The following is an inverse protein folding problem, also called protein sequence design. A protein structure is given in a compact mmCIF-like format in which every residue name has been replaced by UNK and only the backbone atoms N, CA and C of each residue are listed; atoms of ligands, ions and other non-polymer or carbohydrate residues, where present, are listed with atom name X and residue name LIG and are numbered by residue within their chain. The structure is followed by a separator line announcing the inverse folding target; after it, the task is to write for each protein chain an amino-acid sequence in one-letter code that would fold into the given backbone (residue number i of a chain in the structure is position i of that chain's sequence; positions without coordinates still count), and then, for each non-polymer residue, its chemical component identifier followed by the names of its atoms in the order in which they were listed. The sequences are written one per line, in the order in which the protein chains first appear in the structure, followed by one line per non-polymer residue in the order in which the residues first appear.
data_IF_953370601026
#
_entry.id   IF_953370601026
#
_cell.length_a   1.000
_cell.length_b   1.000
_cell.length_c   1.000
_cell.angle_alpha   90.00
_cell.angle_beta   90.00
_cell.angle_gamma   90.00
#
_symmetry.space_group_name_H-M   'P 1'
#
loop_
_entity.id
_entity.type
_entity.pdbx_description
1 polymer ?
#
# COMPACT_ATOMS: atom_id res chain seq x y z
N UNK A 1 26.79 14.09 -11.38
CA UNK A 1 27.49 13.50 -10.21
C UNK A 1 27.59 11.52 -10.40
N UNK A 2 29.03 11.20 -9.55
CA UNK A 2 29.03 9.66 -9.60
C UNK A 2 27.94 9.00 -8.54
N UNK A 3 27.16 8.17 -9.19
CA UNK A 3 26.26 7.74 -8.39
C UNK A 3 27.04 6.61 -7.68
N UNK A 4 27.05 6.74 -6.25
CA UNK A 4 27.57 5.73 -5.33
C UNK A 4 27.39 4.43 -5.50
N UNK A 5 28.15 3.71 -5.58
CA UNK A 5 28.05 2.54 -6.18
C UNK A 5 27.26 1.65 -4.90
N UNK A 6 26.14 0.88 -4.73
CA UNK A 6 25.76 0.17 -3.27
C UNK A 6 26.78 -0.85 -3.26
N UNK A 7 26.94 -0.88 -1.46
CA UNK A 7 27.49 -1.66 -1.14
C UNK A 7 26.64 -3.10 -0.88
N UNK A 8 27.22 -3.80 -1.29
CA UNK A 8 26.18 -5.32 -1.49
C UNK A 8 26.03 -5.87 0.12
N UNK A 9 24.90 -6.27 0.07
CA UNK A 9 24.39 -6.83 1.40
C UNK A 9 24.86 -7.81 1.74
N UNK A 10 24.71 -8.54 2.98
CA UNK A 10 25.23 -9.88 2.92
C UNK A 10 24.23 -10.70 2.89
N UNK A 11 22.80 -10.73 2.22
CA UNK A 11 21.81 -12.01 2.24
C UNK A 11 21.76 -11.55 0.43
N UNK A 12 21.46 -12.14 -0.40
CA UNK A 12 21.77 -12.13 -2.24
C UNK A 12 20.28 -11.74 -2.36
N UNK A 13 20.40 -11.27 -3.46
CA UNK A 13 18.84 -10.50 -4.20
C UNK A 13 18.01 -11.72 -4.21
N UNK A 14 18.30 -12.96 -5.02
CA UNK A 14 17.51 -13.82 -5.08
C UNK A 14 17.12 -14.40 -3.89
N UNK A 15 17.74 -14.77 -2.73
CA UNK A 15 17.37 -14.94 -1.19
C UNK A 15 16.44 -14.15 -0.91
N UNK A 16 16.58 -13.01 -0.89
CA UNK A 16 15.69 -11.46 0.16
C UNK A 16 14.45 -11.66 -1.10
N UNK A 17 14.38 -11.84 -1.98
CA UNK A 17 13.02 -12.29 -2.73
C UNK A 17 12.31 -13.25 -2.34
N UNK A 18 12.94 -14.41 -1.85
CA UNK A 18 12.16 -16.07 -1.99
C UNK A 18 11.95 -15.21 -0.15
N UNK A 19 12.77 -14.78 0.48
CA UNK A 19 12.45 -14.35 2.25
C UNK A 19 11.25 -13.58 1.90
N UNK A 20 11.04 -12.59 1.43
CA UNK A 20 9.83 -11.83 1.28
C UNK A 20 8.62 -12.50 0.63
N UNK A 21 8.99 -13.40 -0.35
CA UNK A 21 7.38 -14.14 -0.56
C UNK A 21 7.03 -15.01 0.44
N UNK A 22 8.33 -15.75 1.22
CA UNK A 22 7.83 -16.61 2.47
C UNK A 22 6.63 -15.57 3.18
N UNK A 23 6.99 -14.37 3.69
CA UNK A 23 6.82 -13.68 5.33
C UNK A 23 5.24 -13.27 4.16
N UNK A 24 5.36 -13.11 2.73
CA UNK A 24 3.72 -12.40 2.14
C UNK A 24 2.90 -14.07 1.83
N UNK A 25 3.25 -15.10 2.18
CA UNK A 25 2.17 -16.51 2.35
C UNK A 25 2.25 -16.87 3.60
N UNK A 26 2.92 -16.80 4.97
CA UNK A 26 2.45 -16.42 5.75
C UNK A 26 1.39 -15.62 6.54
N UNK A 27 1.35 -14.33 6.21
CA UNK A 27 0.17 -13.28 5.86
C UNK A 27 1.00 -12.60 7.27
N UNK A 28 0.48 -11.46 7.16
CA UNK A 28 1.21 -10.30 8.46
C UNK A 28 0.92 -10.63 9.96
N UNK A 29 -0.05 -11.63 9.79
CA UNK A 29 -0.64 -11.91 11.14
C UNK A 29 0.06 -12.88 11.66
N UNK A 30 1.04 -13.92 11.05
CA UNK A 30 1.70 -14.70 11.75
C UNK A 30 3.71 -14.29 11.30
N UNK A 31 4.04 -13.09 11.17
CA UNK A 31 5.02 -12.92 10.94
C UNK A 31 5.74 -12.22 11.93
N UNK A 32 5.25 -12.38 13.38
CA UNK A 32 5.53 -11.92 14.42
C UNK A 32 6.88 -12.16 14.64
N UNK A 33 7.24 -13.36 15.03
CA UNK A 33 8.76 -13.65 15.03
C UNK A 33 9.89 -13.41 14.01
N UNK A 34 9.34 -13.13 12.61
CA UNK A 34 10.20 -12.71 11.76
C UNK A 34 10.48 -10.91 11.65
N UNK A 35 9.92 -10.45 12.95
CA UNK A 35 9.97 -9.42 12.77
C UNK A 35 11.20 -8.84 13.77
N UNK A 36 12.11 -7.79 13.30
CA UNK A 36 13.39 -7.06 14.19
C UNK A 36 12.69 -6.37 15.22
N UNK A 37 13.14 -6.20 16.08
CA UNK A 37 13.31 -5.37 17.65
C UNK A 37 12.93 -3.63 17.57
N UNK A 38 13.47 -3.21 15.92
CA UNK A 38 13.27 -2.06 15.40
C UNK A 38 12.40 -2.08 14.34
N UNK A 39 11.83 -2.86 13.80
CA UNK A 39 10.70 -2.85 12.98
C UNK A 39 9.60 -1.91 12.78
N UNK A 40 9.33 -1.39 11.69
CA UNK A 40 8.53 -0.71 11.70
C UNK A 40 7.52 -0.74 10.79
N UNK A 41 6.46 -0.34 10.77
CA UNK A 41 4.90 -0.69 9.07
C UNK A 41 4.97 0.79 9.73
N UNK A 42 5.01 1.42 7.95
CA UNK A 42 4.85 2.69 7.06
C UNK A 42 3.40 2.58 5.93
N UNK A 43 2.34 2.59 6.31
CA UNK A 43 1.32 3.31 5.52
C UNK A 43 1.55 4.61 4.70
N UNK A 44 0.77 5.05 3.88
CA UNK A 44 0.38 6.69 3.60
C UNK A 44 -0.12 7.38 4.43
N UNK A 45 -0.90 6.89 5.72
CA UNK A 45 -1.24 7.66 6.40
C UNK A 45 -0.95 7.03 8.08
N UNK A 46 -1.10 5.69 8.00
CA UNK A 46 -0.98 4.94 9.51
C UNK A 46 0.82 4.96 9.76
N UNK A 47 1.40 5.03 10.86
CA UNK A 47 2.20 4.65 11.13
C UNK A 47 3.39 5.86 11.07
N UNK A 48 4.76 5.84 11.61
CA UNK A 48 5.29 4.01 11.95
C UNK A 48 5.09 3.72 13.02
N UNK A 49 4.13 2.31 13.15
CA UNK A 49 4.13 1.58 13.96
C UNK A 49 4.84 0.44 14.52
N UNK A 50 5.57 0.17 15.65
CA UNK A 50 6.40 -0.70 16.04
C UNK A 50 5.68 -2.34 16.18
N UNK A 51 6.28 -3.23 16.56
CA UNK A 51 6.24 -4.44 16.56
C UNK A 51 4.81 -4.94 16.78
N UNK A 52 4.75 -5.14 18.32
CA UNK A 52 3.68 -4.55 19.06
C UNK A 52 2.44 -4.06 18.37
N UNK A 53 2.56 -2.90 18.50
CA UNK A 53 1.76 -1.89 17.73
C UNK A 53 0.80 -2.63 16.32
N UNK A 54 2.11 -2.97 15.65
CA UNK A 54 1.92 -3.90 14.02
C UNK A 54 1.11 -5.04 14.47
N UNK A 55 1.11 -5.92 15.28
CA UNK A 55 0.78 -7.39 15.55
C UNK A 55 -0.68 -7.22 16.10
N UNK A 56 -0.78 -6.03 17.18
CA UNK A 56 -2.01 -5.68 17.33
C UNK A 56 -3.21 -4.98 16.27
N UNK A 57 -2.51 -4.36 15.43
CA UNK A 57 -3.18 -3.72 14.46
C UNK A 57 -3.93 -4.05 13.48
N UNK A 58 -3.13 -5.52 12.97
CA UNK A 58 -3.28 -6.46 12.00
C UNK A 58 -4.08 -7.58 12.61
N UNK A 59 -3.68 -8.10 13.90
CA UNK A 59 -5.04 -9.03 14.66
C UNK A 59 -6.06 -8.61 14.36
N UNK A 60 -6.28 -7.05 14.81
CA UNK A 60 -7.48 -6.42 15.25
C UNK A 60 -8.54 -6.01 13.94
N UNK A 61 -8.02 -6.24 13.12
CA UNK A 61 -8.11 -6.19 11.59
C UNK A 61 -8.26 -7.53 10.70
N UNK A 62 -8.89 -8.76 10.85
CA UNK A 62 -9.02 -9.74 10.01
C UNK A 62 -9.74 -9.37 8.73
N UNK A 63 -9.27 -9.34 8.04
CA UNK A 63 -9.99 -8.64 6.90
C UNK A 63 -10.54 -10.55 5.89
N UNK A 64 -10.24 -11.50 6.59
CA UNK A 64 -10.59 -12.63 5.87
C UNK A 64 -11.95 -13.28 6.37
N UNK A 65 -12.53 -12.35 7.71
CA UNK A 65 -13.71 -12.62 7.65
C UNK A 65 -14.70 -11.55 6.89
N UNK A 66 -14.28 -10.90 6.53
CA UNK A 66 -15.33 -10.04 5.20
C UNK A 66 -15.32 -10.20 3.80
N UNK A 67 -14.09 -10.70 3.43
CA UNK A 67 -13.64 -10.71 2.29
C UNK A 67 -12.74 -12.57 2.48
N UNK A 68 -13.94 -13.83 2.23
CA UNK A 68 -12.99 -15.25 2.07
C UNK A 68 -12.24 -15.55 1.05
N UNK A 69 -12.60 -14.87 0.07
CA UNK A 69 -12.02 -15.41 -1.47
C UNK A 69 -10.94 -14.15 -1.84
N UNK A 70 -10.23 -13.21 -0.34
CA UNK A 70 -9.06 -12.41 -1.33
C UNK A 70 -7.89 -12.99 -1.32
N UNK A 71 -7.66 -11.70 -2.65
CA UNK A 71 -6.35 -12.38 -3.31
C UNK A 71 -5.27 -11.10 -3.24
N UNK A 72 -3.93 -11.41 -2.79
CA UNK A 72 -3.34 -9.95 -2.42
C UNK A 72 -2.64 -9.84 -4.22
N UNK A 73 -2.72 -10.67 -5.21
CA UNK A 73 -1.73 -10.48 -6.06
C UNK A 73 -0.52 -10.25 -6.44
N UNK A 74 0.32 -10.56 -5.53
CA UNK A 74 2.10 -9.88 -5.39
C UNK A 74 2.66 -10.30 -6.59
N UNK A 75 3.45 -8.96 -7.51
CA UNK A 75 4.01 -9.64 -8.44
C UNK A 75 4.97 -8.38 -8.58
N UNK A 76 6.00 -8.65 -9.26
CA UNK A 76 6.41 -7.19 -9.88
C UNK A 76 8.01 -7.18 -8.50
N UNK A 77 8.21 -8.49 -8.20
CA UNK A 77 9.75 -8.46 -6.79
C UNK A 77 10.61 -8.19 -7.59
N UNK A 78 11.57 -7.04 -6.85
CA UNK A 78 12.89 -6.64 -7.65
C UNK A 78 13.70 -6.23 -6.21
N UNK A 79 14.63 -6.31 -6.19
CA UNK A 79 15.82 -5.57 -4.82
C UNK A 79 15.74 -4.28 -5.35
N UNK A 80 15.81 -3.31 -4.77
CA UNK A 80 16.67 -1.77 -4.71
C UNK A 80 17.77 -1.74 -5.25
N UNK A 81 17.79 -0.65 -5.94
CA UNK A 81 19.36 -0.50 -6.78
C UNK A 81 20.43 0.62 -5.52
N UNK A 82 19.78 0.88 -4.55
CA UNK A 82 20.44 1.89 -4.10
C UNK A 82 20.25 0.93 -2.22
N UNK A 83 19.18 0.89 -2.10
CA UNK A 83 18.97 -0.20 -0.78
C UNK A 83 18.98 -1.35 -0.71
N UNK A 84 20.25 -1.95 -0.84
CA UNK A 84 20.15 -3.72 -1.18
C UNK A 84 19.82 -4.91 -0.63
N UNK A 85 18.93 -4.02 0.68
CA UNK A 85 18.45 -4.85 1.54
C UNK A 85 16.89 -5.10 1.00
N UNK A 86 16.70 -4.07 0.58
CA UNK A 86 15.15 -3.65 0.61
C UNK A 86 14.58 -4.39 -1.08
N UNK A 87 13.56 -4.93 -0.65
CA UNK A 87 12.86 -5.59 -1.74
C UNK A 87 11.25 -5.09 -1.95
N UNK A 88 11.20 -4.39 -3.37
CA UNK A 88 9.81 -3.75 -3.67
C UNK A 88 8.93 -4.57 -4.40
N UNK A 89 7.95 -4.79 -4.43
CA UNK A 89 6.94 -5.33 -5.06
C UNK A 89 5.18 -4.52 -5.04
N UNK A 90 4.55 -5.02 -6.02
CA UNK A 90 3.19 -4.60 -6.25
C UNK A 90 2.12 -5.71 -5.86
N UNK A 91 1.26 -5.11 -5.18
CA UNK A 91 -0.26 -6.15 -5.34
C UNK A 91 -1.25 -5.48 -6.19
N UNK A 92 -2.35 -5.88 -6.37
CA UNK A 92 -3.00 -6.05 -6.80
C UNK A 92 -4.40 -6.88 -6.18
N UNK A 93 -4.76 -6.63 -4.92
CA UNK A 93 -5.97 -7.25 -3.91
C UNK A 93 -7.42 -7.03 -4.82
N UNK A 94 -7.82 -8.19 -4.89
CA UNK A 94 -8.82 -8.38 -5.05
C UNK A 94 -10.13 -9.24 -4.31
N UNK A 95 -11.56 -9.09 -4.26
CA UNK A 95 -11.86 -9.90 -3.16
C UNK A 95 -13.42 -9.69 -3.22
N UNK A 96 -14.81 -10.61 -2.27
CA UNK A 96 -15.94 -10.18 -2.52
C UNK A 96 -16.58 -10.22 -0.72
N UNK A 97 -16.66 -9.19 -1.14
CA UNK A 97 -17.38 -8.92 0.67
C UNK A 97 -18.65 -9.71 0.44
N UNK A 98 -18.64 -10.79 1.36
CA UNK A 98 -19.39 -12.25 1.64
C UNK A 98 -19.71 -12.28 2.93
N UNK A 99 -18.97 -11.51 3.83
CA UNK A 99 -18.88 -11.97 5.39
C UNK A 99 -18.98 -10.87 6.04
N UNK A 100 -19.02 -10.70 7.36
CA UNK A 100 -19.68 -9.34 8.42
C UNK A 100 -17.90 -9.14 8.63
N UNK A 101 -17.18 -7.86 8.31
CA UNK A 101 -16.55 -7.23 8.32
C UNK A 101 -16.18 -6.60 9.31
N UNK A 102 -14.71 -6.71 10.16
CA UNK A 102 -14.90 -6.65 11.56
C UNK A 102 -16.35 -6.42 12.66
N UNK A 103 -16.65 -7.15 12.55
CA UNK A 103 -17.81 -7.95 13.24
C UNK A 103 -19.08 -6.69 13.59
N UNK A 104 -18.89 -6.09 12.17
CA UNK A 104 -20.09 -4.71 12.12
C UNK A 104 -20.37 -4.26 10.79
N UNK A 105 -19.73 -4.86 9.84
CA UNK A 105 -19.94 -4.44 8.43
C UNK A 105 -20.21 -5.69 8.14
N UNK A 106 -21.76 -5.44 7.73
CA UNK A 106 -22.72 -6.83 7.31
C UNK A 106 -22.14 -6.97 5.67
N UNK A 107 -22.19 -8.37 5.39
CA UNK A 107 -22.09 -8.64 3.47
C UNK A 107 -22.75 -7.19 2.69
N UNK A 108 -21.82 -6.91 1.74
CA UNK A 108 -22.50 -6.31 0.73
C UNK A 108 -22.75 -7.05 -0.46
N UNK A 109 -21.97 -8.15 -0.48
CA UNK A 109 -22.08 -8.78 -2.11
C UNK A 109 -20.84 -8.23 -3.20
N UNK A 110 -20.22 -6.81 -2.77
CA UNK A 110 -19.37 -5.93 -3.46
C UNK A 110 -18.14 -7.09 -3.75
N UNK A 111 -17.89 -7.14 -4.79
CA UNK A 111 -16.37 -6.99 -5.47
C UNK A 111 -15.87 -5.71 -5.45
N UNK A 112 -14.66 -5.97 -4.74
CA UNK A 112 -13.59 -5.23 -4.90
C UNK A 112 -12.65 -5.46 -5.29
N UNK A 113 -12.28 -5.02 -6.24
CA UNK A 113 -11.00 -5.10 -7.14
C UNK A 113 -10.08 -2.96 -6.97
N UNK A 114 -8.72 -3.47 -5.82
CA UNK A 114 -8.00 -2.57 -6.00
C UNK A 114 -7.18 -2.37 -6.72
N UNK A 115 -6.64 -0.49 -7.13
CA UNK A 115 -5.83 -0.23 -7.83
C UNK A 115 -4.10 -0.79 -7.63
N UNK A 116 -3.09 -0.79 -8.39
CA UNK A 116 -2.08 -1.28 -7.98
C UNK A 116 -1.65 -0.19 -7.04
N UNK A 117 -0.71 -1.06 -5.89
CA UNK A 117 0.00 -0.57 -5.24
C UNK A 117 1.30 -0.67 -4.78
N UNK A 118 2.43 0.48 -4.54
CA UNK A 118 3.55 -0.70 -4.29
C UNK A 118 3.81 -0.46 -2.89
N UNK A 119 4.89 -1.65 -2.58
CA UNK A 119 5.01 -1.65 -1.41
C UNK A 119 6.34 -1.92 -1.05
N UNK A 120 7.15 -2.43 -0.13
CA UNK A 120 8.36 -2.96 0.26
C UNK A 120 8.61 -3.29 1.80
N UNK A 121 9.20 -4.20 1.27
CA UNK A 121 9.82 -5.08 2.91
C UNK A 121 11.08 -5.30 2.70
N UNK A 122 12.11 -4.79 3.96
CA UNK A 122 13.26 -4.31 4.10
C UNK A 122 13.77 -5.37 5.25
N UNK A 123 15.45 -5.97 5.24
CA UNK A 123 15.68 -6.65 5.87
C UNK A 123 16.98 -6.29 6.36
N UNK A 124 17.70 -6.99 7.81
CA UNK A 124 18.47 -7.23 8.48
C UNK A 124 19.66 -8.30 8.54
N UNK A 125 21.14 -8.11 8.51
CA UNK A 125 21.64 -9.17 8.20
C UNK A 125 21.29 -10.42 8.87
N UNK A 126 20.49 -10.77 9.65
CA UNK A 126 19.32 -12.05 10.53
C UNK A 126 18.94 -12.48 9.85
N UNK A 127 18.64 -11.40 8.19
CA UNK A 127 17.10 -11.73 7.46
C UNK A 127 15.50 -11.75 8.28
N UNK A 128 15.68 -10.99 9.09
CA UNK A 128 14.83 -10.28 9.48
C UNK A 128 14.00 -8.93 8.89
N UNK A 129 12.82 -9.01 9.38
CA UNK A 129 12.22 -7.75 8.83
C UNK A 129 12.15 -6.56 9.59
N UNK A 130 12.76 -5.71 9.15
CA UNK A 130 13.13 -4.71 9.84
C UNK A 130 12.16 -3.06 9.46
N UNK A 131 11.38 -2.96 8.18
CA UNK A 131 10.76 -2.23 7.50
C UNK A 131 9.49 -2.87 6.46
N UNK A 132 8.05 -2.42 6.71
CA UNK A 132 7.07 -2.44 5.45
C UNK A 132 6.54 -1.37 4.92
N UNK A 133 6.23 -1.22 3.77
CA UNK A 133 5.84 0.26 3.39
C UNK A 133 5.11 -0.85 2.63
N UNK A 134 3.47 0.14 2.75
CA UNK A 134 2.33 0.20 1.81
C UNK A 134 1.48 0.95 1.64
N UNK A 135 0.64 0.52 0.78
CA UNK A 135 -0.92 1.57 0.35
C UNK A 135 0.05 2.50 -0.44
N UNK A 136 0.93 2.89 -1.08
CA UNK A 136 1.13 3.71 -2.36
C UNK A 136 0.42 3.28 -3.61
N UNK A 137 -0.81 3.96 -4.11
CA UNK A 137 -1.55 3.43 -5.16
C UNK A 137 -0.33 4.36 -6.44
N UNK A 138 -0.37 3.65 -7.22
CA UNK A 138 0.46 3.79 -8.45
C UNK A 138 -0.71 4.14 -9.68
N UNK A 139 -1.66 3.95 -9.41
CA UNK A 139 -2.55 4.43 -10.86
C UNK A 139 -4.17 4.07 -10.03
N UNK A 140 -4.61 5.43 -9.57
CA UNK A 140 -6.07 5.58 -9.01
C UNK A 140 -7.20 5.54 -9.44
N UNK A 141 -7.21 5.30 -10.63
CA UNK A 141 -7.87 5.48 -11.99
C UNK A 141 -7.99 3.68 -12.52
N UNK A 142 -7.56 2.94 -12.02
CA UNK A 142 -8.11 1.80 -11.66
C UNK A 142 -8.50 0.67 -10.62
N UNK A 143 -9.52 0.34 -10.63
CA UNK A 143 -10.16 -0.56 -9.85
C UNK A 143 -11.60 0.35 -9.29
N UNK A 144 -12.31 -0.10 -7.90
CA UNK A 144 -13.43 0.18 -7.32
C UNK A 144 -13.28 0.82 -5.76
N UNK A 145 -12.06 1.39 -5.61
CA UNK A 145 -11.39 1.71 -4.47
C UNK A 145 -11.80 3.52 -4.20
N UNK A 146 -12.06 4.04 -5.19
CA UNK A 146 -11.94 5.39 -5.46
C UNK A 146 -10.29 5.98 -5.62
N UNK A 147 -9.63 4.90 -5.93
CA UNK A 147 -7.87 5.12 -5.86
C UNK A 147 -7.22 5.41 -4.65
N UNK A 148 -8.18 4.94 -3.73
CA UNK A 148 -7.35 4.76 -2.15
C UNK A 148 -6.97 2.93 -2.04
N UNK A 149 -5.47 3.03 -1.52
CA UNK A 149 -4.67 1.57 -1.22
C UNK A 149 -5.62 0.93 0.23
N UNK A 150 -4.93 0.07 0.40
CA UNK A 150 -5.02 -0.96 1.52
C UNK A 150 -6.80 -0.98 2.24
N UNK A 151 -6.45 -1.09 3.46
CA UNK A 151 -8.11 -1.37 4.19
C UNK A 151 -8.60 -0.04 4.09
N UNK A 152 -8.15 1.27 3.36
CA UNK A 152 -9.13 2.25 2.96
C UNK A 152 -10.15 2.15 1.56
N UNK A 153 -9.28 1.76 1.04
CA UNK A 153 -9.93 1.30 -0.54
C UNK A 153 -11.05 0.23 0.02
N UNK A 154 -10.79 -1.25 0.74
CA UNK A 154 -11.94 -1.92 0.74
C UNK A 154 -13.13 -1.55 1.80
N UNK A 155 -12.89 -0.25 2.58
CA UNK A 155 -14.12 0.18 3.37
C UNK A 155 -14.87 1.41 2.25
N UNK A 156 -14.23 1.88 1.49
CA UNK A 156 -15.27 2.80 0.45
C UNK A 156 -15.46 1.66 -0.81
N UNK A 157 -15.14 1.14 -1.11
CA UNK A 157 -15.66 0.03 -2.15
C UNK A 157 -16.79 -0.37 -1.72
N UNK A 158 -17.05 -1.10 -0.30
CA UNK A 158 -18.22 -1.67 0.37
C UNK A 158 -19.11 -0.43 0.63
N UNK A 159 -19.34 0.75 0.11
CA UNK A 159 -20.02 1.82 0.96
C UNK A 159 -19.78 2.47 2.45
N UNK A 160 -18.78 2.30 2.99
CA UNK A 160 -18.75 2.37 4.51
C UNK A 160 -17.23 3.04 4.62
N UNK A 161 -16.97 4.30 4.14
CA UNK A 161 -15.78 4.66 3.87
C UNK A 161 -15.52 5.46 5.66
N UNK A 162 -14.56 5.18 5.65
CA UNK A 162 -14.22 6.10 7.05
C UNK A 162 -14.40 7.54 7.40
N UNK A 163 -14.92 7.99 8.47
CA UNK A 163 -14.70 9.78 8.32
C UNK A 163 -13.83 10.19 8.26
N UNK A 164 -13.08 10.45 8.00
CA UNK A 164 -11.66 11.23 7.81
C UNK A 164 -11.23 11.29 6.69
N UNK A 165 -10.71 12.59 6.07
CA UNK A 165 -10.27 13.17 4.85
C UNK A 165 -9.14 11.99 4.02
N UNK A 166 -8.36 11.63 5.10
CA UNK A 166 -6.85 10.63 4.47
C UNK A 166 -8.10 8.95 3.49
N UNK A 167 -8.76 8.96 4.27
CA UNK A 167 -9.44 7.82 3.88
C UNK A 167 -11.21 7.94 2.76
N UNK A 168 -10.82 9.47 2.44
CA UNK A 168 -11.93 9.59 0.94
C UNK A 168 -11.12 9.90 0.03
N UNK A 169 -11.72 9.72 -1.56
CA UNK A 169 -10.98 10.13 -2.56
C UNK A 169 -10.53 11.24 -3.08
N UNK A 170 -9.48 11.13 -3.38
CA UNK A 170 -8.78 12.54 -3.64
C UNK A 170 -9.20 13.49 -4.08
N UNK A 171 -9.33 14.96 -4.22
CA UNK A 171 -10.64 15.54 -4.79
C UNK A 171 -9.64 16.83 -4.97
N UNK A 172 -9.38 17.85 -6.11
CA UNK A 172 -9.00 18.61 -6.54
C UNK A 172 -9.10 19.94 -5.66
N UNK A 173 -8.42 20.73 -5.10
CA UNK A 173 -8.94 21.78 -4.79
C UNK A 173 -9.37 22.84 -5.42
N UNK A 174 -10.16 23.66 -4.47
CA UNK A 174 -10.63 25.25 -4.91
C UNK A 174 -9.69 25.63 -5.93
N UNK A 175 -8.41 25.97 -4.97
CA UNK A 175 -7.62 26.82 -5.25
C UNK A 175 -6.88 26.11 -6.19
N UNK A 176 -6.22 24.93 -6.35
CA UNK A 176 -6.06 24.80 -7.78
C UNK A 176 -6.96 24.38 -8.92
N UNK A 177 -7.66 24.84 -8.82
CA UNK A 177 -8.79 24.58 -10.03
C UNK A 177 -8.99 25.93 -10.40
N UNK A 178 -9.26 26.89 -9.27
CA UNK A 178 -8.68 28.73 -9.88
C UNK A 178 -7.25 28.86 -10.55
N UNK A 179 -5.95 28.13 -10.14
CA UNK A 179 -4.86 28.41 -10.66
C UNK A 179 -4.51 27.54 -11.77
N UNK A 180 -5.54 26.25 -12.05
CA UNK A 180 -5.48 26.20 -13.80
C UNK A 180 -6.34 26.89 -14.53
N UNK A 181 -7.59 27.59 -13.99
CA UNK A 181 -8.69 28.75 -14.94
C UNK A 181 -7.89 30.04 -14.94
N UNK A 182 -6.53 30.31 -14.05
CA UNK A 182 -5.74 31.83 -14.70
C UNK A 182 -5.10 31.08 -15.83
N UNK A 183 -4.17 29.76 -15.45
CA UNK A 183 -3.60 29.40 -16.65
C UNK A 183 -3.65 29.36 -18.10
N UNK A 184 -5.34 29.03 -17.97
CA UNK A 184 -5.94 28.74 -19.21
C UNK A 184 -6.25 30.54 -19.82
N UNK A 185 -6.77 31.25 -18.90
CA UNK A 185 -6.63 32.76 -19.02
C UNK A 185 -5.49 33.49 -20.10
N UNK A 186 -4.56 32.90 -19.38
CA UNK A 186 -2.98 33.59 -20.11
C UNK A 186 -2.92 33.05 -21.59
N UNK A 187 -2.81 31.55 -21.44
CA UNK A 187 -2.99 30.58 -22.64
C UNK A 187 -3.46 31.21 -24.03
N UNK A 188 -5.50 31.63 -23.42
CA UNK A 188 -5.92 31.94 -24.66
C UNK A 188 -5.21 33.47 -24.88
N UNK A 189 -4.94 34.73 -24.58
CA UNK A 189 -3.56 35.56 -24.57
C UNK A 189 -2.90 35.38 -25.53
N UNK A 190 -2.07 34.56 -24.98
CA UNK A 190 -0.87 34.27 -25.78
C UNK A 190 -1.16 33.54 -27.08
N UNK A 191 -2.07 32.70 -27.68
CA UNK A 191 -2.85 32.26 -28.61
C UNK A 191 -3.50 33.37 -29.21
N UNK A 192 -3.93 34.57 -29.26
CA UNK A 192 -4.49 35.76 -30.19
C UNK A 192 -3.14 36.60 -30.48
N UNK A 193 -2.04 36.70 -30.67
CA UNK A 193 -1.21 37.34 -31.02
C UNK A 193 -0.03 36.91 -31.99
N UNK A 194 -0.41 35.67 -32.20
CA UNK A 194 -0.46 35.00 -33.93
C UNK A 194 -1.36 35.25 -34.49
#
# INVERSE_FOLDING_TARGET
MPVAVPVAFAIGPDELILRCKAVLRAGFAEIADDLSEDFQFVGPVVGPLGPEAFVKAVGGFDLTTGFPDMKSNYYHFRVDPYETNRVWFTSRTTGTHTGTLAGRFEATGTRVECPPQALSMTFNEKGQVTKVTVGVVMDRTLGNTGGLGGVFGLFYAIGSPLPFPEAQPWKMSKRYKFFQFLGRLANRRRGSDD
#
